data_IF_682680966746
#
_entry.id   IF_682680966746
#
_cell.length_a   1.000
_cell.length_b   1.000
_cell.length_c   1.000
_cell.angle_alpha   90.00
_cell.angle_beta   90.00
_cell.angle_gamma   90.00
#
_symmetry.space_group_name_H-M   'P 1'
#
loop_
_entity.id
_entity.type
_entity.pdbx_description
1 polymer ?
#
# COMPACT_ATOMS: atom_id res chain seq x y z
N UNK A 1 5.27 -7.25 -20.73
CA UNK A 1 4.73 -8.11 -21.61
C UNK A 1 5.74 -8.73 -22.65
N UNK A 2 6.74 -7.70 -23.12
CA UNK A 2 7.76 -8.47 -23.88
C UNK A 2 8.83 -9.17 -23.33
N UNK A 3 9.53 -8.77 -22.26
CA UNK A 3 10.55 -9.44 -21.17
C UNK A 3 10.34 -10.46 -20.46
N UNK A 4 9.05 -10.56 -20.29
CA UNK A 4 8.31 -11.39 -18.86
C UNK A 4 8.06 -12.62 -19.35
N UNK A 5 8.48 -13.96 -18.64
CA UNK A 5 7.96 -15.07 -18.72
C UNK A 5 6.73 -15.78 -18.16
N UNK A 6 6.46 -16.35 -18.66
CA UNK A 6 4.96 -17.32 -18.61
C UNK A 6 4.90 -18.66 -17.40
N UNK A 7 4.74 -18.17 -16.27
CA UNK A 7 4.71 -19.15 -14.95
C UNK A 7 3.34 -19.62 -14.39
N UNK A 8 3.25 -20.57 -14.31
CA UNK A 8 2.27 -21.09 -13.33
C UNK A 8 2.25 -20.31 -11.93
N UNK A 9 1.21 -20.00 -11.52
CA UNK A 9 1.01 -19.50 -10.14
C UNK A 9 -0.25 -20.46 -8.84
N UNK A 10 -0.36 -20.41 -7.61
CA UNK A 10 -1.01 -20.81 -6.87
C UNK A 10 -2.60 -20.79 -7.35
N UNK A 11 -3.00 -19.92 -8.10
CA UNK A 11 -4.49 -19.26 -8.28
C UNK A 11 -4.79 -20.19 -9.58
N UNK A 12 -3.78 -20.84 -10.21
CA UNK A 12 -3.93 -21.47 -11.72
C UNK A 12 -4.61 -20.93 -12.65
N UNK A 13 -4.56 -19.37 -12.45
CA UNK A 13 -4.64 -18.63 -13.62
C UNK A 13 -3.64 -18.44 -14.77
N UNK A 14 -2.30 -18.56 -14.20
CA UNK A 14 -1.27 -18.27 -14.53
C UNK A 14 -0.71 -16.85 -14.55
N UNK A 15 0.93 -16.81 -15.05
CA UNK A 15 1.01 -15.05 -15.60
C UNK A 15 2.77 -14.81 -16.15
N UNK A 16 2.63 -13.67 -16.74
CA UNK A 16 3.37 -12.85 -17.13
C UNK A 16 4.53 -12.52 -16.20
N UNK A 17 5.74 -12.97 -16.08
CA UNK A 17 6.40 -11.88 -15.26
C UNK A 17 7.57 -11.60 -15.03
N UNK A 18 8.11 -10.66 -14.39
CA UNK A 18 9.44 -10.21 -14.72
C UNK A 18 10.10 -10.40 -13.12
N UNK A 19 11.09 -10.66 -12.53
CA UNK A 19 11.99 -10.92 -11.32
C UNK A 19 12.58 -9.18 -10.71
N UNK A 20 12.09 -8.40 -9.85
CA UNK A 20 12.75 -7.48 -9.60
C UNK A 20 12.72 -6.36 -10.30
N UNK A 21 11.66 -4.99 -10.19
CA UNK A 21 11.76 -3.92 -10.34
C UNK A 21 11.72 -2.84 -9.38
N UNK A 22 11.86 -1.59 -9.85
CA UNK A 22 11.77 -0.73 -9.10
C UNK A 22 11.34 0.74 -9.65
N UNK A 23 9.97 1.72 -9.14
CA UNK A 23 9.53 2.45 -9.51
C UNK A 23 9.98 3.71 -8.74
N UNK A 24 10.00 4.78 -8.86
CA UNK A 24 10.29 6.22 -7.88
C UNK A 24 8.98 7.13 -8.33
N UNK A 25 8.69 7.72 -7.50
CA UNK A 25 7.53 8.89 -7.68
C UNK A 25 8.04 10.30 -6.60
N UNK A 26 8.42 10.75 -7.55
CA UNK A 26 8.05 11.94 -6.44
C UNK A 26 7.31 13.29 -6.19
N UNK A 27 7.11 13.13 -5.11
CA UNK A 27 5.42 13.58 -4.33
C UNK A 27 5.11 14.93 -4.55
N UNK A 28 6.54 15.85 -5.28
CA UNK A 28 6.01 17.18 -5.54
C UNK A 28 5.56 17.62 -6.58
N UNK A 29 5.68 16.19 -7.97
CA UNK A 29 5.09 16.08 -9.07
C UNK A 29 3.64 16.11 -8.69
N UNK A 30 3.30 15.36 -7.92
CA UNK A 30 1.62 15.37 -7.38
C UNK A 30 1.69 14.07 -7.18
N UNK A 31 0.09 13.79 -6.72
CA UNK A 31 0.02 12.46 -6.22
C UNK A 31 -0.09 11.71 -7.06
N UNK A 32 0.80 10.00 -6.56
CA UNK A 32 0.40 9.45 -7.72
C UNK A 32 -0.50 8.35 -7.95
N UNK A 33 -1.79 8.65 -8.42
CA UNK A 33 -2.66 8.34 -8.79
C UNK A 33 -2.98 7.82 -9.86
N UNK A 34 -3.07 6.37 -10.02
CA UNK A 34 -3.43 6.17 -11.86
C UNK A 34 -3.99 6.80 -12.70
N UNK A 35 -3.97 7.43 -13.85
CA UNK A 35 -4.68 7.95 -14.49
C UNK A 35 -5.19 7.42 -15.87
N UNK A 36 -4.39 6.30 -16.04
CA UNK A 36 -4.88 5.80 -17.38
C UNK A 36 -6.32 4.75 -16.95
N UNK A 37 -6.65 4.85 -16.13
CA UNK A 37 -7.25 3.54 -15.81
C UNK A 37 -8.10 4.48 -14.19
N UNK A 38 -9.60 5.27 -14.05
CA UNK A 38 -10.24 5.30 -12.73
C UNK A 38 -9.77 3.96 -11.59
N UNK A 39 -9.07 4.60 -10.22
CA UNK A 39 -9.25 3.71 -9.11
C UNK A 39 -10.72 4.37 -8.45
N UNK A 40 -10.50 2.95 -7.24
CA UNK A 40 -11.38 3.65 -5.96
C UNK A 40 -10.57 4.03 -4.60
N UNK A 41 -10.77 5.89 -5.35
CA UNK A 41 -9.82 5.99 -3.80
C UNK A 41 -10.13 5.92 -2.42
N UNK A 42 -11.61 5.64 -2.17
CA UNK A 42 -12.01 5.31 -0.77
C UNK A 42 -12.19 4.06 -0.50
N UNK A 43 -11.69 3.17 -1.28
CA UNK A 43 -10.78 1.53 -0.97
C UNK A 43 -9.67 1.78 -0.14
N UNK A 44 -9.09 2.69 -1.09
CA UNK A 44 -7.59 2.80 -0.70
C UNK A 44 -7.42 3.43 0.33
N UNK A 45 -8.07 4.75 0.93
CA UNK A 45 -7.99 5.26 2.56
C UNK A 45 -8.50 4.43 3.66
N UNK A 46 -9.64 3.71 3.28
CA UNK A 46 -10.39 3.12 4.25
C UNK A 46 -9.16 1.68 4.46
N UNK A 47 -8.59 1.14 3.57
CA UNK A 47 -7.39 0.40 4.03
C UNK A 47 -6.28 0.42 4.84
N UNK A 48 -5.54 1.89 4.01
CA UNK A 48 -4.43 2.06 5.18
C UNK A 48 -4.82 2.87 6.18
N UNK A 49 -6.05 3.32 6.79
CA UNK A 49 -6.65 3.65 8.33
C UNK A 49 -7.18 2.60 9.01
N UNK A 50 -7.75 1.76 8.27
CA UNK A 50 -7.71 0.38 8.94
C UNK A 50 -6.32 -0.74 9.59
N UNK A 51 -5.18 -0.75 8.57
CA UNK A 51 -3.95 -0.91 8.84
C UNK A 51 -3.76 -0.23 10.01
N UNK A 52 -3.81 0.98 10.44
CA UNK A 52 -3.05 2.21 10.98
C UNK A 52 -3.84 1.93 12.49
N UNK A 53 -5.49 1.28 12.30
CA UNK A 53 -5.78 1.06 13.56
C UNK A 53 -5.32 -0.36 14.54
N UNK A 54 -4.48 -0.86 13.55
CA UNK A 54 -3.77 -2.18 14.21
C UNK A 54 -5.49 -3.18 13.75
N UNK A 55 -6.28 -3.17 13.06
CA UNK A 55 -7.72 -3.87 13.13
C UNK A 55 -6.63 -5.06 12.11
N UNK A 56 -7.79 -6.62 11.79
CA UNK A 56 -7.71 -7.30 10.72
C UNK A 56 -8.98 -8.30 10.76
N UNK A 57 -10.15 -7.76 11.33
CA UNK A 57 -11.38 -7.41 10.86
C UNK A 57 -12.06 -6.96 9.90
N UNK A 58 -12.77 -7.42 8.79
CA UNK A 58 -13.04 -6.35 7.40
C UNK A 58 -14.45 -5.90 7.99
N UNK A 59 -15.09 -5.95 9.22
CA UNK A 59 -16.35 -5.44 9.69
C UNK A 59 -16.01 -4.24 9.14
N UNK A 60 -14.92 -2.75 10.03
CA UNK A 60 -14.72 -1.72 9.69
C UNK A 60 -14.52 -1.45 8.19
N UNK A 61 -14.50 -2.15 7.44
CA UNK A 61 -14.13 -2.09 5.78
C UNK A 61 -15.42 -2.06 5.42
N UNK A 62 -16.40 -3.44 5.60
CA UNK A 62 -17.54 -3.79 5.21
C UNK A 62 -18.60 -2.22 5.45
N UNK A 63 -18.73 -1.60 6.79
CA UNK A 63 -19.11 -0.49 7.32
C UNK A 63 -19.07 0.64 6.14
N UNK A 64 -17.80 0.36 5.96
CA UNK A 64 -17.57 1.67 5.20
C UNK A 64 -17.78 1.62 3.54
N UNK A 65 -18.48 0.64 3.04
CA UNK A 65 -18.68 -0.17 2.05
C UNK A 65 -17.50 -0.85 1.42
N UNK A 66 -16.39 -0.95 1.50
CA UNK A 66 -15.33 -1.61 1.00
C UNK A 66 -15.45 -2.66 1.13
N UNK A 67 -15.02 -3.68 0.43
CA UNK A 67 -15.01 -5.49 0.40
C UNK A 67 -13.94 -5.84 -0.13
N UNK A 68 -12.83 -5.39 -0.70
CA UNK A 68 -11.25 -5.47 -1.29
C UNK A 68 -10.65 -6.70 -0.51
N UNK A 69 -10.79 -7.14 0.65
CA UNK A 69 -10.69 -8.13 1.75
C UNK A 69 -11.84 -9.05 1.88
N UNK A 70 -12.89 -8.95 1.31
CA UNK A 70 -13.91 -10.00 2.15
C UNK A 70 -13.56 -11.77 1.23
N UNK A 71 -12.56 -11.65 0.47
CA UNK A 71 -12.57 -12.89 -0.38
C UNK A 71 -11.83 -14.03 0.49
N UNK A 72 -10.89 -13.06 1.50
CA UNK A 72 -10.30 -13.98 2.04
C UNK A 72 -10.55 -14.26 3.42
N UNK A 73 -11.29 -13.14 4.19
CA UNK A 73 -11.97 -13.50 5.22
C UNK A 73 -12.70 -14.68 5.48
N UNK A 74 -12.56 -15.12 7.09
CA UNK A 74 -13.67 -16.26 7.05
C UNK A 74 -14.94 -15.81 7.76
N UNK A 75 -15.89 -16.50 8.10
CA UNK A 75 -17.15 -16.59 8.47
C UNK A 75 -17.62 -15.28 9.57
N UNK A 76 -16.59 -14.90 10.25
CA UNK A 76 -16.59 -14.03 11.28
C UNK A 76 -16.27 -12.73 10.71
N UNK A 77 -15.37 -12.81 9.59
CA UNK A 77 -14.79 -11.62 9.18
C UNK A 77 -13.51 -11.73 9.83
N UNK A 78 -12.37 -12.20 10.03
CA UNK A 78 -11.24 -12.47 10.47
C UNK A 78 -10.66 -13.05 9.42
N UNK A 79 -9.07 -12.25 9.15
CA UNK A 79 -7.67 -12.21 8.56
C UNK A 79 -6.76 -13.05 8.91
N UNK A 80 -6.65 -13.65 10.12
CA UNK A 80 -5.81 -13.65 11.06
C UNK A 80 -4.74 -12.14 11.39
N UNK A 81 -3.74 -12.64 11.80
CA UNK A 81 -2.37 -11.68 12.29
C UNK A 81 -2.24 -10.92 10.78
N UNK A 82 -3.08 -10.21 10.06
CA UNK A 82 -2.05 -9.43 8.87
C UNK A 82 -1.57 -7.99 9.10
N UNK A 83 -1.07 -7.28 7.95
CA UNK A 83 -0.86 -5.97 8.00
C UNK A 83 -0.96 -5.29 9.39
N UNK A 84 -1.92 -4.94 9.96
CA UNK A 84 -2.37 -4.08 10.96
C UNK A 84 -1.91 -4.16 12.26
N UNK A 85 -2.12 -5.76 12.34
CA UNK A 85 -1.92 -6.46 13.59
C UNK A 85 -0.16 -6.49 14.27
N UNK A 86 0.86 -6.86 12.38
CA UNK A 86 2.36 -6.65 12.67
C UNK A 86 2.76 -5.18 12.70
N UNK A 87 1.86 -4.35 12.59
CA UNK A 87 2.58 -3.16 12.73
C UNK A 87 2.38 -2.17 13.57
N UNK A 88 0.83 -2.52 14.10
CA UNK A 88 0.63 -1.86 15.60
C UNK A 88 1.02 -2.81 16.91
N UNK A 89 0.75 -4.34 16.56
CA UNK A 89 1.28 -5.24 17.73
C UNK A 89 2.49 -6.43 17.44
N UNK A 90 3.27 -6.24 16.95
CA UNK A 90 4.12 -7.14 16.89
C UNK A 90 4.44 -8.01 18.11
N UNK A 91 4.42 -9.12 18.35
CA UNK A 91 4.42 -10.04 19.80
C UNK A 91 6.46 -10.10 19.63
N UNK A 92 6.46 -10.21 20.52
CA UNK A 92 7.97 -10.75 21.18
C UNK A 92 7.76 -11.84 21.80
N UNK A 93 9.08 -12.53 22.05
CA UNK A 93 9.10 -13.49 23.11
C UNK A 93 9.03 -14.00 23.87
N UNK A 94 8.60 -12.46 24.91
CA UNK A 94 8.66 -11.96 25.99
C UNK A 94 7.18 -12.15 26.19
N UNK A 95 6.54 -12.01 25.43
CA UNK A 95 4.84 -11.49 25.73
C UNK A 95 4.71 -9.99 25.12
N UNK A 96 5.53 -9.28 25.45
CA UNK A 96 5.11 -8.06 24.94
C UNK A 96 4.78 -7.48 23.19
N UNK A 97 3.64 -6.37 22.76
CA UNK A 97 3.47 -5.93 21.59
C UNK A 97 4.44 -4.99 21.25
N UNK A 98 4.77 -4.48 20.67
CA UNK A 98 5.63 -3.39 19.67
C UNK A 98 4.62 -3.16 18.40
N UNK A 99 4.84 -1.49 18.94
CA UNK A 99 3.94 -0.99 18.02
C UNK A 99 5.09 -0.15 16.49
N UNK A 100 4.96 -0.84 15.99
CA UNK A 100 5.99 -0.48 15.00
C UNK A 100 6.08 1.11 14.13
N UNK A 101 5.09 1.75 13.91
CA UNK A 101 4.44 2.68 13.41
C UNK A 101 4.68 3.87 14.60
N UNK A 102 4.49 3.65 15.59
CA UNK A 102 4.74 4.65 16.83
C UNK A 102 6.33 4.60 17.14
N UNK A 103 6.86 4.02 16.95
CA UNK A 103 8.21 3.64 17.00
C UNK A 103 8.98 4.42 15.74
N UNK A 104 8.44 4.50 14.85
CA UNK A 104 9.28 5.16 13.52
C UNK A 104 8.69 6.76 13.71
N UNK A 105 7.43 6.63 14.09
CA UNK A 105 7.53 8.51 14.10
C UNK A 105 8.32 8.94 15.13
N UNK A 106 8.49 8.31 16.36
CA UNK A 106 9.05 8.58 17.60
C UNK A 106 10.80 8.73 17.02
N UNK A 107 11.11 7.81 16.07
CA UNK A 107 12.62 7.37 15.63
C UNK A 107 12.90 9.00 14.21
N UNK A 108 11.28 9.16 13.37
CA UNK A 108 12.04 10.61 12.58
C UNK A 108 12.04 11.23 13.49
N UNK A 109 11.47 11.75 14.48
CA UNK A 109 10.98 13.13 15.17
C UNK A 109 12.66 13.06 15.92
N UNK A 110 12.90 12.19 16.38
CA UNK A 110 14.56 12.25 17.80
C UNK A 110 15.81 11.96 16.82
N UNK A 111 15.37 11.18 16.19
CA UNK A 111 16.65 10.30 15.49
C UNK A 111 16.80 9.65 13.64
N UNK A 112 16.50 11.59 13.17
CA UNK A 112 15.95 11.27 11.44
C UNK A 112 17.20 10.89 10.86
N UNK A 113 18.16 10.66 11.13
CA UNK A 113 19.40 10.15 10.73
C UNK A 113 19.45 8.68 10.67
N UNK A 114 18.52 7.90 11.48
CA UNK A 114 18.44 6.96 11.79
C UNK A 114 18.61 5.57 10.44
N UNK A 115 19.13 4.68 10.41
CA UNK A 115 18.90 3.60 8.93
C UNK A 115 17.69 2.64 9.63
N UNK A 116 17.31 2.61 10.65
CA UNK A 116 16.85 1.40 10.95
C UNK A 116 15.06 1.61 11.34
N UNK A 117 15.06 2.49 10.89
CA UNK A 117 13.43 3.48 10.37
C UNK A 117 12.47 2.29 9.56
N UNK A 118 12.39 1.08 9.75
CA UNK A 118 11.60 0.32 9.50
C UNK A 118 10.34 -0.50 10.15
N UNK A 119 9.17 -0.61 8.94
CA UNK A 119 8.35 -1.51 9.44
C UNK A 119 7.79 -2.46 8.80
N UNK A 120 8.01 -4.13 9.34
CA UNK A 120 7.70 -5.49 9.12
C UNK A 120 6.13 -5.59 8.93
N UNK A 121 5.65 -6.19 7.93
CA UNK A 121 4.35 -7.09 7.96
C UNK A 121 5.07 -8.53 8.16
N UNK A 122 6.00 -8.95 7.93
CA UNK A 122 6.58 -10.67 7.46
C UNK A 122 7.01 -11.15 8.20
N UNK A 123 6.13 -11.51 9.39
CA UNK A 123 6.63 -12.29 10.60
C UNK A 123 6.31 -13.75 10.34
N UNK A 124 7.65 -14.01 10.30
CA UNK A 124 7.79 -15.70 9.78
C UNK A 124 7.12 -16.35 10.53
N UNK A 125 6.83 -16.37 12.08
CA UNK A 125 6.21 -17.10 13.14
C UNK A 125 5.05 -17.43 12.96
N UNK A 126 4.17 -15.45 12.45
CA UNK A 126 2.98 -16.07 12.69
C UNK A 126 2.21 -16.20 10.97
N UNK A 127 3.32 -16.42 9.61
CA UNK A 127 2.85 -16.21 8.90
C UNK A 127 1.69 -17.67 8.11
N UNK A 128 1.58 -19.03 8.55
CA UNK A 128 0.73 -19.65 8.25
C UNK A 128 -0.41 -19.66 9.23
N UNK A 129 -0.46 -18.37 9.80
CA UNK A 129 -2.01 -18.07 10.37
C UNK A 129 -2.41 -16.81 9.93
N UNK A 130 -1.87 -16.62 8.57
CA UNK A 130 -2.27 -15.20 8.11
C UNK A 130 -3.42 -15.86 6.66
N UNK A 131 -4.55 -15.51 6.74
CA UNK A 131 -5.53 -16.22 5.57
C UNK A 131 -4.65 -15.30 4.31
N UNK A 132 -3.80 -14.65 4.34
CA UNK A 132 -3.20 -14.34 2.71
C UNK A 132 -2.10 -13.08 3.17
N UNK A 133 -0.93 -14.35 3.30
CA UNK A 133 0.44 -13.80 3.51
C UNK A 133 0.81 -12.09 3.13
N UNK A 134 1.53 -11.19 3.79
CA UNK A 134 1.42 -10.08 3.28
C UNK A 134 2.36 -9.79 1.77
N UNK A 135 1.75 -9.16 0.84
CA UNK A 135 2.60 -8.89 -0.49
C UNK A 135 3.49 -7.61 -0.31
N UNK A 136 3.04 -6.67 0.17
CA UNK A 136 3.75 -5.65 0.81
C UNK A 136 4.65 -5.99 2.33
N UNK A 137 5.79 -6.75 2.13
CA UNK A 137 6.34 -6.96 3.32
C UNK A 137 7.15 -6.26 4.06
N UNK A 138 7.46 -5.15 3.41
CA UNK A 138 8.54 -4.22 4.58
C UNK A 138 8.32 -2.37 4.31
N UNK A 139 8.46 -1.79 4.41
CA UNK A 139 8.92 -0.48 4.23
C UNK A 139 9.98 0.04 4.96
N UNK A 140 10.77 1.28 4.75
CA UNK A 140 12.14 2.34 5.20
C UNK A 140 11.37 3.68 4.65
N UNK A 141 11.32 4.38 6.31
CA UNK A 141 11.91 5.51 5.78
C UNK A 141 12.90 6.37 5.96
N UNK A 142 13.48 7.11 5.03
CA UNK A 142 14.58 8.17 4.93
C UNK A 142 14.50 9.71 5.08
N UNK A 143 14.85 10.63 5.87
CA UNK A 143 15.05 11.97 6.11
C UNK A 143 16.54 12.52 5.76
N UNK A 144 16.05 13.56 4.75
CA UNK A 144 16.98 14.38 4.26
C UNK A 144 16.78 15.68 3.71
N UNK A 145 17.46 16.51 3.68
CA UNK A 145 16.55 18.18 3.59
C UNK A 145 15.77 18.51 3.84
N UNK A 146 15.18 18.05 4.92
CA UNK A 146 14.06 18.32 5.94
C UNK A 146 12.88 17.58 4.92
N UNK A 147 12.70 16.65 4.08
CA UNK A 147 12.20 16.04 3.56
C UNK A 147 12.20 14.72 3.83
N UNK A 148 10.91 13.61 4.03
CA UNK A 148 10.96 12.09 4.35
C UNK A 148 10.44 11.48 2.97
N UNK A 149 11.26 10.37 3.13
CA UNK A 149 11.29 9.71 1.86
C UNK A 149 10.76 7.97 2.15
N UNK A 150 10.13 7.30 1.10
CA UNK A 150 9.57 5.65 1.76
C UNK A 150 10.37 4.95 0.48
N UNK A 151 10.43 3.45 1.28
CA UNK A 151 10.84 2.83 0.02
C UNK A 151 10.35 1.51 0.68
N UNK A 152 9.00 0.98 -0.32
CA UNK A 152 8.38 -0.06 0.02
C UNK A 152 9.32 -1.43 -0.52
N UNK A 153 9.30 -2.31 -0.20
CA UNK A 153 9.64 -3.66 -0.89
C UNK A 153 8.00 -4.91 -0.48
N UNK A 154 7.55 -5.29 -1.70
CA UNK A 154 6.50 -6.11 -2.33
C UNK A 154 6.94 -7.15 -2.85
N UNK A 155 6.57 -8.25 -2.15
CA UNK A 155 7.17 -9.59 -3.24
C UNK A 155 6.57 -10.13 -4.23
N UNK A 156 5.31 -10.16 -4.64
CA UNK A 156 4.41 -10.22 -5.07
C UNK A 156 3.88 -9.13 -5.73
N UNK A 157 3.32 -8.79 -6.78
CA UNK A 157 2.95 -7.53 -7.36
C UNK A 157 2.21 -7.37 -8.33
N UNK A 158 1.02 -8.09 -8.55
CA UNK A 158 -0.11 -7.52 -9.64
C UNK A 158 -0.06 -6.17 -10.36
N UNK A 159 0.15 -6.19 -11.31
CA UNK A 159 0.91 -4.88 -11.78
C UNK A 159 -0.86 -4.10 -12.36
N UNK A 160 -1.57 -4.90 -12.77
CA UNK A 160 -2.60 -4.73 -12.76
C UNK A 160 -4.11 -3.72 -12.11
N UNK A 161 -3.91 -4.83 -10.98
CA UNK A 161 -5.14 -5.00 -9.70
C UNK A 161 -4.43 -3.94 -8.69
N UNK A 162 -3.39 -4.77 -8.18
CA UNK A 162 -2.47 -4.16 -6.85
C UNK A 162 -1.43 -3.50 -6.85
N UNK A 163 -0.72 -3.27 -7.83
CA UNK A 163 0.31 -2.64 -7.47
C UNK A 163 -0.31 -0.79 -7.52
N UNK A 164 -1.21 -0.56 -8.72
CA UNK A 164 -1.91 1.25 -8.53
C UNK A 164 -2.07 0.81 -6.96
N UNK A 165 -3.29 0.08 -6.66
CA UNK A 165 -3.46 0.22 -5.09
C UNK A 165 -2.49 1.04 -3.93
N UNK A 166 -1.52 0.12 -4.11
CA UNK A 166 -0.38 -0.17 -3.33
C UNK A 166 0.40 1.00 -3.37
N UNK A 167 0.55 2.05 -4.85
CA UNK A 167 1.37 2.71 -4.88
C UNK A 167 0.81 3.79 -4.55
N UNK A 168 -0.50 4.16 -4.52
CA UNK A 168 -1.37 5.37 -3.94
C UNK A 168 -1.40 5.53 -2.60
N UNK A 169 -1.59 4.30 -1.73
CA UNK A 169 -1.72 4.11 -0.21
C UNK A 169 -0.49 4.14 0.38
N UNK A 170 0.96 3.88 -0.66
CA UNK A 170 2.26 4.04 0.53
C UNK A 170 2.77 5.34 0.07
N UNK A 171 2.22 6.53 -0.98
CA UNK A 171 1.90 7.74 -1.39
C UNK A 171 1.29 7.84 -0.20
N UNK A 172 0.51 8.12 0.45
CA UNK A 172 -0.62 8.85 1.26
C UNK A 172 -0.34 8.59 2.61
N UNK A 173 0.57 7.20 2.71
CA UNK A 173 1.24 6.55 4.67
C UNK A 173 2.19 8.03 4.43
N UNK A 174 3.35 8.18 2.96
CA UNK A 174 4.24 8.70 2.97
C UNK A 174 4.04 10.34 3.67
N UNK A 175 2.67 10.76 2.96
CA UNK A 175 2.04 12.25 3.26
C UNK A 175 1.77 12.23 4.67
N UNK A 176 1.06 11.81 5.26
CA UNK A 176 0.78 11.96 6.63
C UNK A 176 1.65 11.53 7.50
N UNK A 177 2.62 10.99 7.27
CA UNK A 177 3.62 10.69 8.57
C UNK A 177 5.07 11.70 7.91
N UNK A 178 5.13 12.33 7.17
CA UNK A 178 5.60 13.89 6.80
C UNK A 178 4.99 14.58 7.66
N UNK A 179 3.42 14.98 7.62
CA UNK A 179 2.73 15.63 8.30
C UNK A 179 3.15 15.92 10.25
N UNK A 180 2.92 14.21 10.51
CA UNK A 180 2.60 14.09 11.74
C UNK A 180 4.27 14.46 12.04
N UNK A 181 5.58 14.50 11.85
CA UNK A 181 6.33 14.68 12.11
C UNK A 181 7.10 16.05 11.49
N UNK A 182 6.70 16.82 10.90
CA UNK A 182 6.84 18.12 10.78
C UNK A 182 7.74 18.19 9.64
N UNK A 183 7.75 17.67 8.50
CA UNK A 183 8.61 17.23 7.04
C UNK A 183 7.77 17.46 6.04
N UNK A 184 8.54 17.76 5.07
CA UNK A 184 7.95 17.37 3.30
C UNK A 184 7.69 16.45 2.92
N UNK A 185 7.13 15.79 2.53
CA UNK A 185 7.03 14.48 1.32
C UNK A 185 8.32 14.13 0.61
N UNK A 186 8.81 13.40 0.03
CA UNK A 186 9.92 13.17 -0.53
C UNK A 186 9.52 12.40 -1.84
N UNK A 187 10.40 11.11 -1.65
CA UNK A 187 10.41 10.14 -2.87
C UNK A 187 9.47 9.22 -2.26
N UNK A 188 8.38 8.67 -2.94
CA UNK A 188 7.45 7.38 -2.69
C UNK A 188 8.55 6.25 -3.89
N UNK A 189 9.69 5.12 -3.13
CA UNK A 189 10.31 4.37 -3.73
C UNK A 189 9.74 2.60 -4.18
N UNK A 190 9.15 2.20 -5.13
CA UNK A 190 8.49 0.94 -4.79
C UNK A 190 9.48 -0.06 -5.46
N UNK A 191 9.20 -1.11 -4.65
CA UNK A 191 10.49 -2.18 -5.15
C UNK A 191 9.85 -3.39 -5.44
N UNK A 192 9.83 -3.93 -6.18
CA UNK A 192 9.15 -4.98 -5.93
C UNK A 192 9.90 -6.15 -6.38
N UNK A 193 9.84 -7.65 -6.00
CA UNK A 193 10.05 -8.86 -6.17
C UNK A 193 9.49 -9.75 -7.60
N UNK A 194 8.55 -10.84 -7.30
CA UNK A 194 7.86 -11.38 -8.45
C UNK A 194 6.85 -10.16 -9.06
N UNK A 195 7.23 -8.98 -10.25
CA UNK A 195 6.23 -8.40 -11.06
C UNK A 195 5.56 -8.68 -12.05
N UNK A 196 4.20 -8.91 -12.15
CA UNK A 196 3.22 -9.71 -13.07
C UNK A 196 2.02 -9.29 -13.34
N UNK A 197 1.90 -9.90 -14.53
CA UNK A 197 -0.08 -9.32 -15.15
C UNK A 197 -0.18 -10.86 -14.87
N UNK A 198 -1.80 -11.01 -14.61
CA UNK A 198 -2.45 -12.56 -14.66
C UNK A 198 -2.65 -12.79 -16.22
N UNK A 199 -2.66 -13.39 -16.66
CA UNK A 199 -3.54 -14.18 -17.98
C UNK A 199 -4.81 -13.55 -18.23
N UNK A 200 -5.81 -14.01 -17.13
CA UNK A 200 -7.07 -13.10 -17.73
C UNK A 200 -7.09 -11.26 -17.26
N UNK A 201 -5.91 -10.78 -17.46
CA UNK A 201 -5.69 -9.59 -17.58
C UNK A 201 -5.22 -8.57 -18.86
N UNK A 202 -4.33 -10.08 -19.44
CA UNK A 202 -3.98 -9.68 -21.04
C UNK A 202 -4.48 -8.22 -21.45
N UNK A 203 -5.48 -8.66 -22.09
CA UNK A 203 -6.85 -7.85 -22.68
C UNK A 203 -6.64 -6.36 -22.48
N UNK A 204 -7.16 -6.53 -20.90
CA UNK A 204 -7.50 -5.24 -20.12
C UNK A 204 -6.05 -4.53 -20.04
N UNK A 205 -4.88 -5.09 -20.07
CA UNK A 205 -3.73 -4.07 -19.84
C UNK A 205 -3.07 -3.38 -21.30
N UNK A 206 -3.58 -4.22 -22.29
CA UNK A 206 -3.20 -4.00 -23.68
C UNK A 206 -4.20 -2.51 -23.71
N UNK A 207 -5.58 -2.76 -23.70
CA UNK A 207 -6.37 -1.44 -23.35
C UNK A 207 -5.66 -0.32 -23.04
N UNK A 208 -5.26 -0.66 -21.28
CA UNK A 208 -4.82 0.54 -20.72
C UNK A 208 -3.33 0.86 -21.39
N UNK A 209 -2.57 -0.08 -21.89
CA UNK A 209 -1.50 0.70 -22.67
C UNK A 209 -1.77 1.47 -23.94
N UNK A 210 -2.87 1.53 -24.96
CA UNK A 210 -3.82 2.23 -25.36
C UNK A 210 -3.82 3.85 -25.17
N UNK A 211 -3.93 4.20 -23.66
CA UNK A 211 -4.33 5.40 -23.40
C UNK A 211 -2.92 6.23 -22.24
N UNK A 212 -2.48 7.35 -22.96
CA UNK A 212 -1.59 8.40 -22.81
C UNK A 212 -2.25 8.87 -21.42
N UNK A 213 -1.30 9.32 -20.22
CA UNK A 213 -1.24 9.43 -18.89
C UNK A 213 -1.91 10.57 -19.39
N UNK A 214 -2.32 11.13 -17.99
CA UNK A 214 -3.06 12.52 -17.93
C UNK A 214 -2.23 12.93 -16.82
N UNK A 215 -2.51 14.45 -16.32
CA UNK A 215 -1.91 15.40 -15.26
C UNK A 215 -2.32 14.42 -13.80
N UNK A 216 -0.95 14.43 -13.20
CA UNK A 216 -1.51 13.57 -11.79
C UNK A 216 -2.23 14.58 -10.75
N UNK A 217 -3.59 13.77 -9.80
CA UNK A 217 -3.99 14.49 -9.06
C UNK A 217 -3.36 15.21 -7.53
N UNK A 218 -4.36 16.52 -7.23
CA UNK A 218 -3.72 16.83 -6.18
C UNK A 218 -4.16 16.13 -4.54
N UNK A 219 -3.31 15.54 -3.73
CA UNK A 219 -4.14 15.21 -2.31
C UNK A 219 -3.65 16.43 -1.50
N UNK A 220 -4.66 16.39 -0.74
CA UNK A 220 -5.03 17.45 0.17
C UNK A 220 -5.10 16.92 1.52
N UNK A 221 -4.40 16.97 2.60
CA UNK A 221 -4.73 16.55 4.10
C UNK A 221 -4.78 17.52 4.59
N UNK A 222 -6.37 17.14 6.01
CA UNK A 222 -5.91 18.16 6.78
C UNK A 222 -5.20 18.15 7.77
N UNK A 223 -4.62 19.97 7.96
CA UNK A 223 -3.91 20.36 8.49
C UNK A 223 -3.78 20.05 10.43
N UNK A 224 -4.76 19.90 10.54
CA UNK A 224 -5.07 20.39 12.22
C UNK A 224 -4.67 18.79 12.67
N UNK A 225 -4.43 18.21 12.27
CA UNK A 225 -4.30 16.00 12.64
C UNK A 225 -2.81 16.55 12.87
N UNK A 226 -2.25 16.17 14.15
CA UNK A 226 -1.58 16.04 14.40
C UNK A 226 -0.67 14.26 14.77
N UNK A 227 -1.25 13.58 14.92
CA UNK A 227 -1.22 12.41 15.12
C UNK A 227 -1.71 11.05 14.29
N UNK A 228 -0.72 10.27 13.87
CA UNK A 228 -0.48 9.51 12.41
C UNK A 228 -1.84 8.79 12.67
N UNK A 229 -3.02 7.88 14.12
CA UNK A 229 -3.94 7.49 14.30
C UNK A 229 -4.65 8.20 14.58
N UNK A 230 -5.08 9.47 14.23
CA UNK A 230 -6.40 10.45 14.17
C UNK A 230 -6.76 10.48 13.13
N UNK A 231 -6.13 10.77 11.71
CA UNK A 231 -6.77 10.50 10.67
C UNK A 231 -7.89 9.79 10.48
N UNK A 232 -9.12 10.28 9.68
CA UNK A 232 -10.32 10.10 9.66
C UNK A 232 -10.68 9.93 7.68
N UNK A 233 -11.15 9.34 7.22
CA UNK A 233 -11.65 9.53 5.71
C UNK A 233 -11.76 10.86 5.17
N UNK A 234 -12.91 11.48 6.28
CA UNK A 234 -13.12 13.00 6.05
C UNK A 234 -11.79 14.24 5.92
N UNK A 235 -10.34 13.83 5.80
CA UNK A 235 -9.56 14.91 6.41
C UNK A 235 -8.95 14.38 4.48
N UNK A 236 -9.28 13.76 3.99
CA UNK A 236 -8.35 13.69 2.55
C UNK A 236 -9.15 14.07 1.60
N UNK A 237 -8.61 15.05 0.78
CA UNK A 237 -9.46 15.58 -0.43
C UNK A 237 -8.75 15.23 -1.49
N UNK A 238 -9.09 14.81 -2.46
CA UNK A 238 -8.60 14.48 -3.78
C UNK A 238 -8.68 15.68 -4.90
N UNK A 239 -8.14 16.71 -5.56
CA UNK A 239 -8.68 17.36 -6.97
C UNK A 239 -8.05 16.95 -7.81
N UNK A 240 -8.63 17.58 -8.75
CA UNK A 240 -7.86 17.42 -10.32
C UNK A 240 -7.64 15.74 -11.11
N UNK A 241 -8.72 15.35 -10.17
CA UNK A 241 -8.46 13.53 -10.72
C UNK A 241 -9.30 13.31 -12.13
N UNK A 242 -8.75 13.83 -13.30
CA UNK A 242 -9.38 13.24 -14.32
C UNK A 242 -8.76 12.10 -15.12
N UNK A 243 -9.03 10.71 -14.27
CA UNK A 243 -8.29 9.29 -15.13
C UNK A 243 -9.63 9.22 -16.69
N UNK A 244 -8.73 8.40 -17.35
CA UNK A 244 -10.04 7.41 -18.20
C UNK A 244 -10.63 6.63 -17.31
N UNK A 245 -11.82 6.19 -17.83
CA UNK A 245 -12.86 5.06 -17.30
C UNK A 245 -12.18 3.84 -16.85
N UNK A 246 -12.90 2.84 -15.85
CA UNK A 246 -12.56 2.52 -15.03
C UNK A 246 -12.49 1.17 -16.22
N UNK A 247 -11.31 0.08 -15.91
CA UNK A 247 -11.29 -1.04 -16.37
C UNK A 247 -11.10 -2.21 -15.56
N UNK A 248 -12.40 -3.03 -15.61
CA UNK A 248 -12.44 -4.01 -14.70
C UNK A 248 -11.55 -5.33 -15.17
N UNK A 249 -11.18 -5.80 -13.83
CA UNK A 249 -10.90 -6.97 -14.09
C UNK A 249 -11.08 -8.19 -12.73
N UNK A 250 -11.43 -9.79 -13.31
CA UNK A 250 -11.65 -10.33 -11.98
C UNK A 250 -10.56 -10.02 -11.04
N UNK A 251 -10.44 -10.97 -10.15
CA UNK A 251 -9.09 -11.06 -8.82
C UNK A 251 -9.33 -12.82 -8.90
N UNK A 252 -7.74 -12.82 -8.98
CA UNK A 252 -7.07 -14.23 -8.97
C UNK A 252 -7.11 -14.79 -7.47
N UNK A 253 -7.85 -15.90 -6.80
CA UNK A 253 -7.91 -16.54 -5.16
C UNK A 253 -7.37 -17.54 -5.21
#
# INVERSE_FOLDING_TARGET
MTEGVKKHDRTGTGTISIFGNQMRFNLEDGFPLLTTKKLHLKSIIYELLWFLKGDTNVKYLQENGVRIWNEWADENGELGPVYGHQWRSWPDYNGRHIDQIKNVVEQIRHTPDSRRMIVSAWNVAEIEEMHLPPCHCLFQFYVADGRLSLQLYQRSADTFLGVPFNIASYALLLMMMAQVTGLKPGDFIHTTGDTHIYLNHVEQVKLQLTREPRPLPTMTINPDVKDIFDFKYEDFKLENYDPWPHISGQVSV
#
